data_IF_380216069604
#
_entry.id   IF_380216069604
#
_cell.length_a   1.000
_cell.length_b   1.000
_cell.length_c   1.000
_cell.angle_alpha   90.00
_cell.angle_beta   90.00
_cell.angle_gamma   90.00
#
_symmetry.space_group_name_H-M   'P 1'
#
loop_
_entity.id
_entity.type
_entity.pdbx_description
1 polymer ?
#
# COMPACT_ATOMS: atom_id res chain seq x y z
N UNK A 1 14.86 10.20 9.04
CA UNK A 1 15.06 8.86 9.18
C UNK A 1 13.51 8.03 8.79
N UNK A 2 13.34 7.07 8.19
CA UNK A 2 11.98 6.24 8.20
C UNK A 2 12.10 5.23 8.46
N UNK A 3 11.02 4.51 9.53
CA UNK A 3 11.28 2.91 9.42
C UNK A 3 9.65 2.50 8.50
N UNK A 4 10.44 1.36 7.68
CA UNK A 4 9.21 1.15 7.16
C UNK A 4 9.40 -0.37 7.60
N UNK A 5 7.98 -0.84 7.80
CA UNK A 5 7.01 -2.06 8.18
C UNK A 5 6.41 -2.54 7.01
N UNK A 6 7.01 -3.39 6.69
CA UNK A 6 6.71 -4.08 5.17
C UNK A 6 6.81 -5.46 4.78
N UNK A 7 6.42 -6.86 3.89
CA UNK A 7 6.88 -7.29 3.85
C UNK A 7 6.53 -7.78 1.88
N UNK A 8 7.37 -8.54 1.40
CA UNK A 8 7.46 -8.61 0.00
C UNK A 8 5.96 -9.19 -0.35
N UNK A 9 5.03 -8.54 -0.58
CA UNK A 9 3.91 -8.21 -1.18
C UNK A 9 3.89 -7.03 -2.15
N UNK A 10 2.58 -6.86 -3.23
CA UNK A 10 2.62 -6.02 -4.21
C UNK A 10 2.31 -4.50 -3.48
N UNK A 11 1.71 -4.49 -2.12
CA UNK A 11 1.30 -3.32 -1.33
C UNK A 11 2.51 -2.81 -0.86
N UNK A 12 3.73 -3.21 -0.12
CA UNK A 12 4.56 -3.51 0.38
C UNK A 12 6.24 -3.01 -1.03
N UNK A 13 5.89 -3.35 -1.85
CA UNK A 13 6.51 -2.87 -3.10
C UNK A 13 6.28 -1.22 -3.39
N UNK A 14 5.11 -1.19 -3.54
CA UNK A 14 4.95 0.51 -3.77
C UNK A 14 5.27 0.94 -2.72
N UNK A 15 5.23 1.35 -1.84
CA UNK A 15 6.23 1.95 -0.62
C UNK A 15 7.70 2.04 -1.19
N UNK A 16 8.10 0.99 -1.26
CA UNK A 16 9.66 0.58 -1.48
C UNK A 16 9.90 1.27 -2.47
N UNK A 17 9.40 1.20 -3.76
CA UNK A 17 9.43 1.89 -4.83
C UNK A 17 9.81 3.35 -4.50
N UNK A 18 8.66 4.20 -3.59
CA UNK A 18 8.29 5.31 -3.81
C UNK A 18 9.75 5.84 -2.87
N UNK A 19 10.10 4.70 -1.65
CA UNK A 19 11.42 5.51 -1.25
C UNK A 19 12.75 5.78 -2.03
N UNK A 20 12.78 4.59 -2.95
CA UNK A 20 13.99 4.34 -3.63
C UNK A 20 14.04 5.52 -4.91
N UNK A 21 12.85 6.13 -5.22
CA UNK A 21 12.66 6.97 -6.12
C UNK A 21 12.58 8.33 -5.71
N UNK A 22 12.12 7.99 -4.31
CA UNK A 22 12.15 9.52 -3.65
C UNK A 22 13.74 10.15 -2.84
N UNK A 23 14.65 8.98 -2.75
CA UNK A 23 15.83 9.06 -2.21
C UNK A 23 16.02 9.08 -0.57
N UNK A 24 14.79 8.97 0.10
CA UNK A 24 14.76 9.14 1.12
C UNK A 24 15.38 8.03 2.11
N UNK A 25 15.88 8.15 2.82
CA UNK A 25 16.82 7.05 3.56
C UNK A 25 16.13 6.32 4.58
N UNK A 26 15.93 5.02 5.04
CA UNK A 26 14.76 4.10 5.32
C UNK A 26 15.51 2.71 5.58
N UNK A 27 15.22 2.56 6.83
CA UNK A 27 15.12 0.78 6.95
C UNK A 27 13.99 0.02 7.24
N UNK A 28 14.25 -0.64 6.57
CA UNK A 28 13.25 -2.00 6.23
C UNK A 28 13.23 -2.91 7.47
N UNK A 29 12.00 -2.99 8.37
CA UNK A 29 11.81 -3.63 9.42
C UNK A 29 10.41 -4.90 8.72
N UNK A 30 10.97 -5.86 8.52
CA UNK A 30 10.06 -6.99 8.47
C UNK A 30 8.99 -7.60 9.41
N UNK A 31 8.10 -7.26 8.60
CA UNK A 31 6.80 -7.93 9.51
C UNK A 31 5.97 -9.50 8.52
N UNK A 32 6.75 -10.32 9.07
CA UNK A 32 6.20 -11.81 8.41
C UNK A 32 4.66 -12.38 8.71
N UNK A 33 3.66 -11.80 7.80
CA UNK A 33 2.41 -11.90 7.54
C UNK A 33 1.98 -13.56 7.46
N UNK A 34 3.19 -14.20 7.23
CA UNK A 34 3.25 -15.69 7.36
C UNK A 34 2.86 -16.48 9.05
N UNK A 35 3.84 -15.70 9.74
CA UNK A 35 3.77 -15.86 11.17
C UNK A 35 2.68 -15.75 11.96
N UNK A 36 2.01 -14.36 11.64
CA UNK A 36 1.24 -13.24 12.15
C UNK A 36 1.51 -12.58 13.03
N UNK A 37 3.24 -12.01 12.73
CA UNK A 37 3.46 -10.34 12.77
C UNK A 37 2.61 -9.39 12.97
N UNK A 38 2.09 -9.67 11.62
CA UNK A 38 1.07 -8.09 11.77
C UNK A 38 -0.08 -8.32 12.95
N UNK A 39 -0.05 -9.00 13.71
CA UNK A 39 -1.61 -9.38 14.67
C UNK A 39 -0.79 -8.65 16.02
N UNK A 40 0.54 -8.25 16.62
CA UNK A 40 1.87 -8.21 17.70
C UNK A 40 1.14 -6.62 18.07
N UNK A 41 0.90 -6.63 19.00
CA UNK A 41 0.64 -5.01 19.92
C UNK A 41 1.47 -3.94 19.26
N UNK A 42 3.28 -4.10 19.26
CA UNK A 42 3.95 -3.38 18.80
C UNK A 42 3.54 -2.77 17.30
N UNK A 43 3.15 -3.99 16.84
CA UNK A 43 2.64 -3.21 14.82
C UNK A 43 1.37 -2.63 15.45
N UNK A 44 0.59 -3.02 15.93
CA UNK A 44 -1.12 -2.57 16.04
C UNK A 44 -0.79 -1.41 16.56
N UNK A 45 0.33 -0.90 16.79
CA UNK A 45 -0.08 0.48 17.85
C UNK A 45 0.52 1.46 16.31
N UNK A 46 1.30 1.25 15.17
CA UNK A 46 1.49 1.71 14.37
C UNK A 46 0.31 1.28 12.78
N UNK A 47 -0.07 0.01 12.75
CA UNK A 47 -1.07 -0.21 12.16
C UNK A 47 -2.29 -0.85 12.63
N UNK A 48 -3.53 0.27 12.76
CA UNK A 48 -3.98 -0.46 13.80
C UNK A 48 -5.30 -1.70 12.90
N UNK A 49 -5.12 -1.30 11.39
CA UNK A 49 -5.60 -2.32 10.74
C UNK A 49 -5.02 -3.75 10.31
N UNK A 50 -4.05 -3.81 10.79
CA UNK A 50 -3.28 -5.34 11.00
C UNK A 50 -2.59 -5.65 9.67
N UNK A 51 -2.29 -4.52 9.15
CA UNK A 51 -1.73 -4.38 7.33
C UNK A 51 -0.96 -4.45 7.38
N UNK A 52 0.19 -4.64 6.57
CA UNK A 52 1.32 -3.92 5.85
C UNK A 52 1.06 -3.28 4.34
N UNK A 53 1.71 -2.25 4.06
CA UNK A 53 2.68 -1.67 4.65
C UNK A 53 2.31 -0.88 5.41
N UNK A 54 3.32 -0.32 6.37
CA UNK A 54 3.35 0.90 7.48
C UNK A 54 4.48 1.57 7.36
N UNK A 55 4.68 3.02 7.76
CA UNK A 55 6.25 3.50 8.28
C UNK A 55 5.89 4.40 9.40
N UNK A 56 6.80 4.50 9.89
CA UNK A 56 6.80 5.67 11.06
C UNK A 56 8.54 6.79 10.49
N UNK A 57 7.77 8.03 10.41
CA UNK A 57 8.81 8.88 9.86
C UNK A 57 8.87 9.80 11.39
N UNK A 58 10.28 9.90 11.62
CA UNK A 58 11.23 10.49 13.09
C UNK A 58 11.64 11.91 12.75
N UNK A 59 11.10 12.28 11.67
CA UNK A 59 11.05 13.67 11.01
C UNK A 59 9.73 13.78 10.66
N UNK A 60 8.42 13.61 10.85
CA UNK A 60 6.96 13.91 10.41
C UNK A 60 7.03 15.44 10.81
N UNK A 61 5.52 15.73 10.90
CA UNK A 61 5.21 16.72 10.74
C UNK A 61 5.37 17.42 12.39
N UNK A 62 6.16 18.87 11.97
CA UNK A 62 6.13 19.52 13.71
C UNK A 62 7.57 19.20 14.30
N UNK A 63 8.52 18.17 13.74
CA UNK A 63 9.31 17.28 13.92
C UNK A 63 9.04 16.70 14.75
N UNK A 64 7.96 15.68 15.16
CA UNK A 64 7.69 14.87 15.78
C UNK A 64 7.62 13.05 14.96
N UNK A 65 7.64 12.22 15.82
CA UNK A 65 7.30 10.65 15.40
C UNK A 65 5.84 10.80 14.53
N UNK A 66 5.89 9.97 13.50
CA UNK A 66 4.34 10.70 12.90
C UNK A 66 4.33 8.85 12.09
N UNK A 67 3.65 8.52 12.17
CA UNK A 67 2.94 6.82 12.20
C UNK A 67 2.26 7.54 10.50
N UNK A 68 2.33 6.49 9.76
CA UNK A 68 1.35 6.53 8.77
C UNK A 68 1.13 4.66 8.07
N UNK A 69 -0.14 4.26 7.92
CA UNK A 69 -0.71 2.78 7.66
C UNK A 69 -1.56 3.47 6.62
N UNK A 70 -1.45 2.33 5.65
CA UNK A 70 -2.45 2.53 4.02
C UNK A 70 -1.30 3.14 2.94
N UNK A 71 -1.14 1.90 1.99
CA UNK A 71 -0.09 2.41 1.10
C UNK A 71 -0.29 3.24 0.33
N UNK A 72 -1.72 3.55 -0.04
CA UNK A 72 -2.27 5.13 -0.94
C UNK A 72 -1.99 6.20 -0.14
N UNK A 73 -2.35 5.67 1.28
CA UNK A 73 -2.10 7.39 2.20
C UNK A 73 -0.55 7.62 2.66
N UNK A 74 0.59 6.66 2.83
CA UNK A 74 1.64 6.24 2.49
C UNK A 74 2.91 6.98 1.44
N UNK A 75 2.18 7.24 0.19
CA UNK A 75 2.52 7.77 -0.92
C UNK A 75 2.46 9.24 -1.12
N UNK A 76 1.38 9.12 -0.56
CA UNK A 76 0.59 11.15 -0.44
C UNK A 76 1.29 11.62 0.71
N UNK A 77 1.55 11.30 1.47
CA UNK A 77 2.78 11.24 2.51
C UNK A 77 4.02 11.82 1.99
N UNK A 78 4.85 10.66 1.46
CA UNK A 78 6.08 10.89 0.91
C UNK A 78 5.96 11.63 -0.29
N UNK A 79 4.88 11.96 -0.82
CA UNK A 79 5.31 12.96 -1.96
C UNK A 79 4.82 14.41 -1.54
N UNK A 80 4.40 15.15 -0.60
CA UNK A 80 3.98 15.62 -0.20
C UNK A 80 5.60 16.32 0.56
N UNK A 81 6.22 15.27 1.66
CA UNK A 81 7.27 15.27 2.44
C UNK A 81 8.31 16.02 1.13
N UNK A 82 8.81 14.85 0.15
CA UNK A 82 9.69 15.15 -0.95
C UNK A 82 9.33 16.48 -2.03
N UNK A 83 7.98 16.82 -2.17
CA UNK A 83 7.50 17.70 -3.17
C UNK A 83 7.67 16.92 -4.72
N UNK A 84 7.57 15.94 -4.63
CA UNK A 84 7.76 15.05 -5.90
C UNK A 84 6.47 14.19 -6.04
N UNK A 85 6.51 13.45 -7.25
CA UNK A 85 4.86 12.91 -7.96
C UNK A 85 3.89 13.26 -7.32
N UNK A 86 3.93 14.37 -6.91
CA UNK A 86 2.46 15.05 -6.80
C UNK A 86 2.40 16.63 -7.28
N UNK A 87 1.92 16.69 -8.30
CA UNK A 87 1.33 18.31 -8.80
C UNK A 87 1.45 19.10 -8.10
N UNK A 88 1.84 20.12 -8.08
CA UNK A 88 1.44 21.73 -7.17
C UNK A 88 -0.17 22.14 -7.27
N UNK A 89 -0.60 22.15 -9.02
CA UNK A 89 -1.60 22.61 -9.68
C UNK A 89 -2.65 21.46 -9.22
N UNK A 90 -3.86 22.46 -8.47
CA UNK A 90 -4.97 21.66 -7.95
C UNK A 90 -5.36 20.54 -8.63
N UNK A 91 -5.73 20.83 -9.93
CA UNK A 91 -6.20 19.46 -11.36
C UNK A 91 -5.67 18.56 -11.79
N UNK A 92 -4.35 19.12 -11.69
CA UNK A 92 -3.42 17.80 -12.15
C UNK A 92 -3.47 16.59 -11.17
N UNK A 93 -3.23 17.70 -9.54
CA UNK A 93 -3.33 16.94 -8.50
C UNK A 93 -4.03 15.91 -7.84
N UNK A 94 -5.40 15.98 -8.32
CA UNK A 94 -7.15 15.76 -8.64
C UNK A 94 -6.49 14.68 -9.44
N UNK A 95 -6.60 14.63 -10.67
CA UNK A 95 -5.96 13.42 -11.53
C UNK A 95 -5.15 12.65 -10.92
N UNK A 96 -4.13 12.81 -10.44
CA UNK A 96 -3.07 11.74 -9.81
C UNK A 96 -3.91 11.38 -8.64
N UNK A 97 -4.55 11.92 -7.55
CA UNK A 97 -5.52 11.18 -6.79
C UNK A 97 -6.61 10.23 -7.12
N UNK A 98 -7.21 10.61 -8.13
CA UNK A 98 -7.39 9.92 -8.87
C UNK A 98 -7.61 8.44 -9.46
N UNK A 99 -6.25 8.72 -10.08
CA UNK A 99 -5.88 7.11 -10.56
C UNK A 99 -5.23 6.58 -9.23
N UNK A 100 -4.69 6.97 -8.25
CA UNK A 100 -4.17 6.75 -6.78
C UNK A 100 -5.52 6.03 -6.52
N UNK A 101 -6.37 6.71 -6.11
CA UNK A 101 -8.12 6.17 -5.87
C UNK A 101 -8.64 4.44 -7.00
N UNK A 102 -8.29 4.77 -7.62
CA UNK A 102 -8.63 3.77 -8.79
C UNK A 102 -7.97 2.54 -8.61
N UNK A 103 -6.27 3.08 -8.14
CA UNK A 103 -5.93 1.73 -8.12
C UNK A 103 -6.01 0.96 -6.16
N UNK A 104 -6.25 1.95 -5.39
CA UNK A 104 -6.85 1.50 -4.21
C UNK A 104 -8.03 0.75 -4.05
N UNK A 105 -9.11 1.53 -4.78
CA UNK A 105 -10.32 1.22 -4.46
C UNK A 105 -10.80 -0.31 -5.76
N UNK A 106 -10.00 0.04 -6.49
CA UNK A 106 -10.33 -1.41 -7.84
C UNK A 106 -9.10 -2.04 -8.16
N UNK A 107 -7.89 -1.76 -8.57
CA UNK A 107 -6.87 -2.14 -9.03
C UNK A 107 -6.54 -3.16 -7.68
N UNK A 108 -5.94 -3.06 -6.65
CA UNK A 108 -5.23 -3.85 -5.67
C UNK A 108 -6.28 -5.01 -4.85
N UNK A 109 -7.06 -4.35 -4.49
CA UNK A 109 -8.57 -4.89 -4.41
C UNK A 109 -8.78 -6.88 -5.10
N UNK A 110 -9.37 -6.35 -6.09
CA UNK A 110 -9.68 -7.06 -7.19
C UNK A 110 -8.79 -8.13 -7.90
N UNK A 111 -7.00 -7.67 -7.90
CA UNK A 111 -6.46 -8.13 -8.62
C UNK A 111 -5.80 -9.61 -6.92
N UNK A 112 -6.12 -8.55 -5.79
CA UNK A 112 -6.10 -9.62 -4.86
C UNK A 112 -7.19 -10.64 -4.47
N UNK A 113 -8.00 -10.36 -4.65
CA UNK A 113 -9.12 -11.47 -5.05
C UNK A 113 -9.13 -12.54 -5.63
N UNK A 114 -9.19 -12.10 -7.08
CA UNK A 114 -8.78 -12.75 -8.47
C UNK A 114 -7.39 -13.93 -7.91
N UNK A 115 -6.19 -13.76 -7.73
CA UNK A 115 -5.10 -14.53 -7.08
C UNK A 115 -5.68 -15.23 -5.60
N UNK A 116 -6.45 -14.66 -4.35
CA UNK A 116 -6.98 -15.51 -3.70
C UNK A 116 -7.46 -16.50 -3.75
N UNK A 117 -8.71 -16.40 -4.94
CA UNK A 117 -9.72 -17.69 -5.44
C UNK A 117 -8.82 -18.63 -6.14
N UNK A 118 -7.90 -18.22 -6.63
CA UNK A 118 -6.95 -19.36 -7.82
C UNK A 118 -5.96 -20.09 -7.14
N UNK A 119 -5.46 -19.55 -5.62
CA UNK A 119 -4.55 -19.96 -5.43
C UNK A 119 -4.43 -20.52 -3.62
N UNK A 120 -5.14 -19.98 -3.37
CA UNK A 120 -5.33 -19.90 -1.52
C UNK A 120 -6.49 -20.89 -0.72
N UNK A 121 -7.70 -20.50 -1.36
CA UNK A 121 -8.74 -21.13 -1.40
C UNK A 121 -8.76 -22.73 -1.18
N UNK A 122 -9.37 -23.27 -0.31
CA UNK A 122 -9.46 -24.64 0.10
C UNK A 122 -10.01 -25.33 -0.86
N UNK A 123 -11.03 -25.28 -1.68
CA UNK A 123 -12.11 -25.77 -2.57
C UNK A 123 -12.37 -24.53 -3.66
N UNK A 124 -12.04 -24.95 -4.95
CA UNK A 124 -12.49 -24.40 -5.90
C UNK A 124 -13.71 -23.77 -6.17
N UNK A 125 -14.11 -22.41 -6.31
CA UNK A 125 -15.02 -21.54 -6.45
C UNK A 125 -15.38 -20.97 -7.62
N UNK A 126 -15.71 -22.02 -8.66
CA UNK A 126 -15.85 -21.34 -10.01
C UNK A 126 -16.60 -19.85 -9.87
N UNK A 127 -17.78 -19.43 -9.73
CA UNK A 127 -18.36 -18.48 -9.84
C UNK A 127 -16.99 -17.16 -9.00
N UNK A 128 -16.81 -17.52 -8.15
CA UNK A 128 -15.39 -15.92 -7.50
C UNK A 128 -15.08 -16.22 -8.72
N UNK A 129 -14.05 -17.34 -8.81
CA UNK A 129 -12.55 -16.97 -10.09
C UNK A 129 -13.31 -16.81 -11.00
N UNK A 130 -14.29 -17.02 -11.70
CA UNK A 130 -15.07 -16.27 -13.05
C UNK A 130 -15.32 -14.47 -12.83
N UNK A 131 -15.77 -14.14 -11.85
CA UNK A 131 -16.81 -12.90 -11.11
C UNK A 131 -15.17 -11.84 -11.53
N UNK A 132 -14.27 -12.43 -10.82
CA UNK A 132 -12.98 -11.70 -10.58
C UNK A 132 -11.97 -11.56 -11.33
N UNK A 133 -12.11 -12.67 -12.18
CA UNK A 133 -11.22 -12.47 -13.30
C UNK A 133 -11.64 -11.68 -14.37
N UNK A 134 -13.07 -12.32 -14.46
CA UNK A 134 -13.88 -10.87 -15.70
C UNK A 134 -13.01 -9.38 -15.10
N UNK A 135 -13.71 -9.31 -13.54
CA UNK A 135 -13.54 -7.76 -13.35
C UNK A 135 -11.47 -7.15 -13.50
N UNK A 136 -11.02 -7.98 -13.54
CA UNK A 136 -9.31 -7.91 -13.28
C UNK A 136 -9.19 -7.57 -15.55
N UNK A 137 -10.06 -8.40 -15.74
CA UNK A 137 -10.12 -8.18 -17.52
C UNK A 137 -10.87 -6.54 -17.69
N UNK A 138 -12.13 -6.15 -17.12
CA UNK A 138 -12.05 -4.98 -17.18
C UNK A 138 -11.28 -3.88 -16.99
N UNK A 139 -10.79 -4.38 -15.89
CA UNK A 139 -9.64 -3.19 -15.34
C UNK A 139 -8.36 -2.97 -15.88
N UNK A 140 -7.89 -4.10 -16.54
CA UNK A 140 -6.84 -4.08 -18.10
C UNK A 140 -7.29 -2.95 -19.07
N UNK A 141 -8.74 -3.12 -18.60
CA UNK A 141 -9.08 -2.12 -19.97
C UNK A 141 -9.55 -0.66 -19.76
N UNK A 142 -9.17 -0.05 -18.96
CA UNK A 142 -9.19 1.24 -18.44
C UNK A 142 -7.29 2.01 -18.84
#
# INVERSE_FOLDING_TARGET
MIDLYSWPTPNGVKVTIMLEETGLPYIANAVDITKGDQFKDEFLAISPNNKIPAIVDHDGPEGADFEVFESGAILMYLAEKTGQFMANDKSKRLIVIQWLMFQMGGIGPMFGQANHFRKYTPNEIEYAIERYSNEVKRLYGV
#
